data_IF_319018110537
#
_entry.id   IF_319018110537
#
_cell.length_a   1.000
_cell.length_b   1.000
_cell.length_c   1.000
_cell.angle_alpha   90.00
_cell.angle_beta   90.00
_cell.angle_gamma   90.00
#
_symmetry.space_group_name_H-M   'P 1'
#
loop_
_entity.id
_entity.type
_entity.pdbx_description
1 polymer ?
#
# COMPACT_ATOMS: atom_id res chain seq x y z
N UNK A 1 -12.82 2.48 -25.33
CA UNK A 1 -12.84 2.91 -23.65
C UNK A 1 -13.51 1.55 -22.51
N UNK A 2 -12.82 1.90 -21.64
CA UNK A 2 -13.66 1.00 -20.75
C UNK A 2 -14.40 1.92 -20.44
N UNK A 3 -16.22 1.49 -19.84
CA UNK A 3 -16.93 1.34 -19.42
C UNK A 3 -16.49 2.50 -17.78
N UNK A 4 -17.22 3.64 -17.51
CA UNK A 4 -17.40 3.84 -16.42
C UNK A 4 -17.75 2.79 -14.98
N UNK A 5 -18.31 1.59 -15.57
CA UNK A 5 -18.42 0.73 -14.75
C UNK A 5 -17.41 0.07 -14.45
N UNK A 6 -16.56 -0.03 -15.33
CA UNK A 6 -15.16 -0.59 -14.94
C UNK A 6 -14.41 -0.50 -14.65
N UNK A 7 -14.08 0.58 -14.91
CA UNK A 7 -13.17 2.03 -13.87
C UNK A 7 -13.62 2.24 -12.44
N UNK A 8 -15.20 1.96 -12.32
CA UNK A 8 -15.43 1.86 -10.76
C UNK A 8 -15.09 0.63 -10.27
N UNK A 9 -15.06 -0.29 -11.07
CA UNK A 9 -14.91 -1.93 -10.41
C UNK A 9 -13.27 -1.64 -10.04
N UNK A 10 -12.29 -1.25 -11.16
CA UNK A 10 -11.24 -0.77 -10.76
C UNK A 10 -11.02 0.10 -9.59
N UNK A 11 -11.63 1.18 -9.18
CA UNK A 11 -11.48 1.33 -7.97
C UNK A 11 -11.62 0.82 -6.73
N UNK A 12 -12.78 0.03 -6.91
CA UNK A 12 -12.95 -0.46 -5.25
C UNK A 12 -11.99 -1.70 -5.06
N UNK A 13 -11.21 -2.41 -6.53
CA UNK A 13 -10.64 -3.19 -6.45
C UNK A 13 -9.10 -3.02 -5.53
N UNK A 14 -8.42 -1.42 -5.84
CA UNK A 14 -7.46 -1.15 -5.34
C UNK A 14 -7.50 -0.39 -4.25
N UNK A 15 -9.08 0.33 -3.53
CA UNK A 15 -9.52 0.36 -2.53
C UNK A 15 -9.07 -0.70 -1.74
N UNK A 16 -9.57 -1.96 -1.79
CA UNK A 16 -9.68 -3.16 -1.07
C UNK A 16 -8.15 -3.66 -0.61
N UNK A 17 -7.57 -3.76 -1.72
CA UNK A 17 -6.08 -3.68 -2.32
C UNK A 17 -5.26 -2.89 -0.68
N UNK A 18 -5.57 -1.82 -1.04
CA UNK A 18 -5.55 -0.33 -0.26
C UNK A 18 -5.28 -1.03 1.32
N UNK A 19 -6.55 -0.90 1.82
CA UNK A 19 -6.75 -1.52 3.14
C UNK A 19 -6.39 -2.55 3.80
N UNK A 20 -6.13 -3.64 2.80
CA UNK A 20 -5.36 -5.06 3.09
C UNK A 20 -3.48 -4.24 3.19
N UNK A 21 -3.24 -4.06 2.01
CA UNK A 21 -2.04 -3.75 2.65
C UNK A 21 -1.76 -2.68 3.79
N UNK A 22 -2.40 -1.88 4.07
CA UNK A 22 -2.32 -0.75 5.49
C UNK A 22 -2.38 -1.79 6.83
N UNK A 23 -3.19 -2.39 6.58
CA UNK A 23 -3.11 -3.62 8.04
C UNK A 23 -2.11 -4.00 7.90
N UNK A 24 -1.70 -4.76 6.86
CA UNK A 24 -0.24 -5.50 6.86
C UNK A 24 0.74 -4.80 7.06
N UNK A 25 1.23 -3.49 6.29
CA UNK A 25 2.13 -2.35 6.48
C UNK A 25 2.36 -2.44 8.67
N UNK A 26 0.89 -1.84 9.02
CA UNK A 26 0.65 -2.17 10.38
C UNK A 26 1.26 -2.96 11.29
N UNK A 27 0.79 -4.12 11.02
CA UNK A 27 1.37 -5.23 11.64
C UNK A 27 2.73 -5.44 11.56
N UNK A 28 3.38 -5.19 10.46
CA UNK A 28 5.08 -5.57 10.04
C UNK A 28 5.56 -4.06 10.95
N UNK A 29 5.15 -3.27 11.15
CA UNK A 29 5.46 -2.01 11.95
C UNK A 29 5.57 -2.70 13.23
N UNK A 30 4.92 -3.17 13.91
CA UNK A 30 4.60 -3.34 15.19
C UNK A 30 5.50 -5.04 15.86
N UNK A 31 5.56 -5.61 14.37
CA UNK A 31 6.50 -7.16 14.57
C UNK A 31 7.98 -6.03 14.59
N UNK A 32 8.33 -5.34 13.54
CA UNK A 32 9.72 -4.26 13.39
C UNK A 32 10.12 -3.76 15.02
N UNK A 33 8.88 -2.67 15.53
CA UNK A 33 9.27 -2.55 16.76
C UNK A 33 9.56 -3.86 17.95
N UNK A 34 8.77 -4.87 18.10
CA UNK A 34 9.09 -5.58 19.01
C UNK A 34 10.49 -6.59 18.85
N UNK A 35 11.00 -6.30 17.52
CA UNK A 35 12.24 -7.32 17.11
C UNK A 35 13.59 -5.85 17.26
N UNK A 36 12.83 -4.48 17.80
CA UNK A 36 14.11 -3.41 17.93
C UNK A 36 14.33 -3.57 19.45
N UNK A 37 12.83 -3.79 20.09
CA UNK A 37 13.22 -4.62 21.45
C UNK A 37 14.13 -4.83 21.88
N UNK A 38 13.52 -6.30 21.44
CA UNK A 38 13.96 -7.69 21.90
C UNK A 38 15.90 -7.71 21.40
N UNK A 39 16.24 -6.82 20.18
CA UNK A 39 17.53 -6.48 20.30
C UNK A 39 18.15 -6.07 21.26
N UNK A 40 17.20 -4.79 21.47
CA UNK A 40 17.67 -3.61 22.96
C UNK A 40 18.39 -5.06 24.45
N UNK A 41 16.99 -5.68 24.49
CA UNK A 41 16.79 -6.80 25.49
C UNK A 41 17.71 -7.93 25.52
N UNK A 42 18.71 -8.18 24.53
CA UNK A 42 19.42 -9.30 24.62
C UNK A 42 20.59 -9.47 25.27
N UNK A 43 20.65 -10.02 26.03
CA UNK A 43 21.32 -10.29 26.98
C UNK A 43 22.86 -11.21 26.08
N UNK A 44 22.28 -12.31 25.09
CA UNK A 44 23.78 -13.32 24.80
C UNK A 44 23.65 -12.88 22.76
N UNK A 45 24.88 -12.47 22.42
CA UNK A 45 25.36 -12.07 21.29
C UNK A 45 24.78 -13.07 19.79
N UNK A 46 24.45 -14.09 20.24
CA UNK A 46 23.64 -15.13 19.52
C UNK A 46 22.03 -14.62 19.26
N UNK A 47 21.34 -13.75 20.22
CA UNK A 47 20.21 -13.76 20.40
C UNK A 47 19.88 -12.21 19.68
N UNK A 48 21.34 -11.23 19.94
CA UNK A 48 21.13 -10.28 19.45
C UNK A 48 21.31 -10.37 17.72
N UNK A 49 22.24 -11.26 16.98
CA UNK A 49 21.93 -11.50 15.84
C UNK A 49 20.88 -12.20 14.73
N UNK A 50 20.11 -12.93 15.78
CA UNK A 50 18.91 -13.45 15.42
C UNK A 50 18.18 -12.94 15.33
N UNK A 51 17.57 -11.60 16.37
CA UNK A 51 16.80 -10.33 16.05
C UNK A 51 16.85 -9.64 15.19
N UNK A 52 18.35 -9.15 14.78
CA UNK A 52 19.30 -8.28 14.08
C UNK A 52 18.50 -8.98 12.33
N UNK A 53 19.00 -9.99 12.11
CA UNK A 53 18.95 -10.96 10.71
C UNK A 53 17.22 -10.92 10.50
N UNK A 54 15.69 -10.65 11.69
CA UNK A 54 14.65 -10.78 11.90
C UNK A 54 14.44 -9.32 11.16
N UNK A 55 14.76 -8.47 12.22
CA UNK A 55 14.68 -7.32 11.97
C UNK A 55 15.24 -6.91 10.16
N UNK A 56 16.02 -6.94 10.08
CA UNK A 56 16.34 -6.78 8.18
C UNK A 56 15.54 -7.25 7.09
N UNK A 57 15.07 -8.46 7.97
CA UNK A 57 14.13 -8.99 7.20
C UNK A 57 12.61 -7.82 6.79
N UNK A 58 12.33 -8.31 7.89
CA UNK A 58 11.38 -7.09 8.34
C UNK A 58 11.10 -5.57 7.54
N UNK A 59 12.21 -5.06 7.70
CA UNK A 59 12.53 -4.12 7.25
C UNK A 59 12.42 -3.67 5.91
N UNK A 60 12.85 -4.84 5.05
CA UNK A 60 12.76 -4.83 3.33
C UNK A 60 11.46 -5.56 3.13
N UNK A 61 11.15 -6.29 3.73
CA UNK A 61 9.58 -6.67 3.69
C UNK A 61 8.68 -5.13 3.73
N UNK A 62 8.51 -4.29 4.70
CA UNK A 62 8.08 -3.08 4.71
C UNK A 62 8.42 -2.17 3.53
N UNK A 63 9.55 -2.00 3.37
CA UNK A 63 9.87 -1.24 1.70
C UNK A 63 9.08 -1.92 0.67
N UNK A 64 9.00 -2.93 0.55
CA UNK A 64 8.40 -3.90 -0.98
C UNK A 64 7.03 -3.19 -0.49
N UNK A 65 6.20 -3.17 0.71
CA UNK A 65 4.65 -2.96 0.97
C UNK A 65 4.27 -1.32 0.94
N UNK A 66 5.55 -0.78 1.06
CA UNK A 66 5.91 0.62 1.14
C UNK A 66 5.83 1.34 -0.32
N UNK A 67 6.31 0.65 -1.20
CA UNK A 67 6.31 0.69 -2.97
C UNK A 67 5.08 0.49 -3.46
N UNK A 68 4.66 -1.00 -2.89
CA UNK A 68 3.11 -1.17 -3.63
C UNK A 68 2.30 -0.42 -3.25
N UNK A 69 2.19 0.06 -2.39
CA UNK A 69 1.42 1.59 -1.64
C UNK A 69 1.31 2.22 -2.59
N UNK A 70 2.37 2.83 -2.68
CA UNK A 70 3.22 3.82 -3.56
C UNK A 70 2.18 3.95 -5.35
N UNK A 71 2.43 2.65 -5.86
CA UNK A 71 2.04 1.92 -7.03
C UNK A 71 0.50 2.41 -6.97
N UNK A 72 -0.49 1.84 -5.51
CA UNK A 72 -2.02 1.69 -5.97
C UNK A 72 -2.24 3.13 -5.64
N UNK A 73 -1.70 4.15 -5.20
CA UNK A 73 -2.23 5.20 -4.99
C UNK A 73 -2.10 5.83 -6.65
N UNK A 74 -0.85 6.09 -7.13
CA UNK A 74 -0.89 6.40 -8.50
C UNK A 74 -1.63 6.14 -9.05
N UNK A 75 -2.07 4.29 -9.22
CA UNK A 75 -3.05 3.94 -10.22
C UNK A 75 -4.22 4.51 -9.50
N UNK A 76 -4.72 4.65 -8.64
CA UNK A 76 -6.16 5.76 -8.07
C UNK A 76 -6.22 6.92 -8.50
N UNK A 77 -5.23 7.90 -8.03
CA UNK A 77 -5.38 9.30 -9.51
C UNK A 77 -5.47 8.76 -10.64
N UNK A 78 -4.59 8.19 -11.33
CA UNK A 78 -4.71 7.97 -12.98
C UNK A 78 -6.52 7.53 -13.24
N UNK A 79 -7.32 6.90 -12.24
CA UNK A 79 -8.76 6.51 -12.55
C UNK A 79 -9.24 7.61 -12.20
N UNK A 80 -9.02 8.24 -11.38
CA UNK A 80 -10.10 10.13 -11.22
C UNK A 80 -9.57 10.73 -12.00
N UNK A 81 -8.52 11.00 -12.48
CA UNK A 81 -8.17 11.68 -13.68
C UNK A 81 -9.06 11.23 -14.82
N UNK A 82 -9.52 10.10 -15.42
CA UNK A 82 -9.62 9.69 -16.98
C UNK A 82 -11.83 9.94 -16.51
N UNK A 83 -11.49 9.23 -15.12
CA UNK A 83 -13.20 9.73 -14.48
C UNK A 83 -13.59 11.20 -14.71
N UNK A 84 -12.55 12.05 -14.42
CA UNK A 84 -13.03 13.73 -14.60
C UNK A 84 -13.45 13.93 -15.99
N UNK A 85 -12.15 13.57 -16.46
CA UNK A 85 -12.47 13.47 -18.21
C UNK A 85 -13.37 13.37 -18.86
N UNK A 86 -13.76 12.00 -18.67
CA UNK A 86 -15.11 11.18 -19.24
C UNK A 86 -16.24 12.09 -19.02
N UNK A 87 -16.59 12.19 -17.66
CA UNK A 87 -17.75 13.12 -17.12
C UNK A 87 -17.86 14.60 -17.79
N UNK A 88 -16.61 15.06 -18.27
CA UNK A 88 -16.78 16.16 -18.32
C UNK A 88 -17.14 16.66 -19.59
N UNK A 89 -17.07 15.31 -20.76
CA UNK A 89 -16.67 15.21 -21.81
C UNK A 89 -18.64 14.85 -22.21
N UNK A 90 -19.55 14.28 -21.11
CA UNK A 90 -20.66 13.74 -20.65
C UNK A 90 -21.50 15.44 -20.63
N UNK A 91 -21.14 15.99 -19.60
CA UNK A 91 -21.90 17.31 -19.50
C UNK A 91 -21.38 18.10 -20.72
N UNK A 92 -20.92 18.49 -21.60
CA UNK A 92 -20.57 19.14 -22.54
C UNK A 92 -21.36 18.97 -23.75
N UNK A 93 -21.62 17.19 -23.67
CA UNK A 93 -23.14 16.72 -24.83
C UNK A 93 -23.90 16.55 -24.57
N UNK A 94 -24.48 17.06 -23.07
CA UNK A 94 -26.04 17.32 -22.79
C UNK A 94 -26.20 19.04 -22.58
N UNK A 95 -25.20 19.85 -22.97
CA UNK A 95 -25.27 21.22 -23.13
C UNK A 95 -24.98 21.20 -24.42
N UNK A 96 -24.92 20.86 -25.68
CA UNK A 96 -25.13 21.28 -26.98
C UNK A 96 -26.29 19.99 -27.23
#
# INVERSE_FOLDING_TARGET
>A
MPSLVNEAKRLLEHARRWTVLERTIEKKIKELEACKKAMHEAKHPKHMRKHSKRYAILYRELHVLTALKKKIAIDIEKIEADLKKELERIKARIHT
#
